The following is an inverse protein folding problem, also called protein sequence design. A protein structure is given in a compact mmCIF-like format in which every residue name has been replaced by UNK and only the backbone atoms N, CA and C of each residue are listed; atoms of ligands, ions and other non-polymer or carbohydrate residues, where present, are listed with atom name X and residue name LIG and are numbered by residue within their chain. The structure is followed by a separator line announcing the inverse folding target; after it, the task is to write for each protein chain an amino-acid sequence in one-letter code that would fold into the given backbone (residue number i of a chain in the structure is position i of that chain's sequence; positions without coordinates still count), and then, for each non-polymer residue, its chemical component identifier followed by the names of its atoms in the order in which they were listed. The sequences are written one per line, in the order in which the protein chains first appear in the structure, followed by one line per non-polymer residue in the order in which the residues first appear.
data_IF_579021242616
#
_entry.id   IF_579021242616
#
_cell.length_a   1.000
_cell.length_b   1.000
_cell.length_c   1.000
_cell.angle_alpha   90.00
_cell.angle_beta   90.00
_cell.angle_gamma   90.00
#
_symmetry.space_group_name_H-M   'P 1'
#
loop_
_entity.id
_entity.type
_entity.pdbx_description
1 polymer ?
#
# COMPACT_ATOMS: atom_id res chain seq x y z
N UNK A 1 0.05 -9.82 4.88
CA UNK A 1 -0.18 -8.26 4.72
C UNK A 1 -1.01 -7.52 5.49
N UNK A 2 -0.56 -6.23 5.70
CA UNK A 2 -1.65 -5.75 7.04
C UNK A 2 -1.73 -4.24 6.10
N UNK A 3 -2.85 -3.84 6.46
CA UNK A 3 -3.65 -2.69 6.25
C UNK A 3 -2.55 -1.31 7.28
N UNK A 4 -2.62 -0.43 6.82
CA UNK A 4 -1.72 0.92 7.66
C UNK A 4 -2.59 1.37 8.57
N UNK A 5 -2.64 1.57 9.71
CA UNK A 5 -3.48 2.63 10.29
C UNK A 5 -3.27 4.20 10.15
N UNK A 6 -4.07 4.72 10.58
CA UNK A 6 -4.28 6.20 9.82
C UNK A 6 -3.79 7.03 11.60
N UNK A 7 -2.53 7.51 11.90
CA UNK A 7 -1.80 7.67 11.05
C UNK A 7 -0.99 6.55 11.00
N UNK A 8 0.19 6.19 9.79
CA UNK A 8 1.22 5.32 10.12
C UNK A 8 2.43 5.81 11.15
N UNK A 9 3.68 4.74 11.42
CA UNK A 9 4.56 5.12 12.12
C UNK A 9 5.52 5.64 11.09
N UNK A 10 6.69 6.50 11.95
CA UNK A 10 7.70 6.60 11.31
C UNK A 10 8.47 5.84 10.40
N UNK A 11 8.64 4.56 11.14
CA UNK A 11 9.51 3.56 10.51
C UNK A 11 8.89 3.10 9.49
N UNK A 12 7.67 2.87 8.78
CA UNK A 12 6.82 2.48 8.21
C UNK A 12 7.08 3.68 6.77
N UNK A 13 6.99 4.58 7.17
CA UNK A 13 6.54 5.76 6.43
C UNK A 13 7.96 5.97 5.33
N UNK A 14 9.10 6.03 6.51
CA UNK A 14 10.51 6.03 5.86
C UNK A 14 10.80 4.85 5.10
N UNK A 15 10.04 3.50 5.50
CA UNK A 15 10.21 2.46 4.81
C UNK A 15 10.19 2.63 2.99
N UNK A 16 8.53 3.12 3.46
CA UNK A 16 8.26 3.36 2.15
C UNK A 16 8.33 4.07 0.63
N UNK A 17 9.11 4.96 1.62
CA UNK A 17 9.83 6.02 0.79
C UNK A 17 10.93 5.93 0.15
N UNK A 18 11.72 4.74 1.00
CA UNK A 18 12.94 4.18 0.31
C UNK A 18 12.27 2.93 -0.74
N UNK A 19 11.44 2.50 -0.22
CA UNK A 19 10.87 1.53 -1.76
C UNK A 19 10.15 2.19 -2.66
N UNK A 20 9.21 3.14 -2.42
CA UNK A 20 8.71 4.16 -3.68
C UNK A 20 9.24 5.59 -3.42
N UNK A 21 10.29 6.22 -4.13
CA UNK A 21 11.31 7.31 -3.63
C UNK A 21 10.17 8.11 -4.78
N UNK A 22 9.40 8.01 -5.75
CA UNK A 22 8.36 9.03 -6.38
C UNK A 22 7.33 9.43 -5.33
N UNK A 23 6.79 10.48 -5.53
CA UNK A 23 6.48 11.29 -4.16
C UNK A 23 4.72 11.09 -4.01
N UNK A 24 4.31 10.05 -5.04
CA UNK A 24 3.19 9.89 -5.10
C UNK A 24 2.97 9.14 -3.66
N UNK A 25 3.42 8.30 -2.82
CA UNK A 25 3.28 7.47 -1.95
C UNK A 25 3.20 8.68 -0.92
N UNK A 26 4.62 8.88 -0.75
CA UNK A 26 4.23 9.92 0.63
C UNK A 26 3.30 10.52 0.79
N UNK A 27 3.19 11.81 -0.09
CA UNK A 27 1.86 12.16 0.15
C UNK A 27 0.61 12.05 0.80
N UNK A 28 0.66 10.46 -0.09
CA UNK A 28 -0.70 10.41 0.23
C UNK A 28 -1.05 9.42 1.11
N UNK A 29 0.26 8.81 2.16
CA UNK A 29 0.09 8.28 3.72
C UNK A 29 -0.44 9.36 4.72
N UNK A 30 0.26 10.43 4.64
CA UNK A 30 -0.70 11.68 5.34
C UNK A 30 -2.77 11.73 5.07
N UNK A 31 -2.72 11.16 4.35
CA UNK A 31 -4.27 11.49 3.84
C UNK A 31 -5.15 9.91 4.09
N UNK A 32 -4.31 8.84 5.02
CA UNK A 32 -5.19 7.36 5.27
C UNK A 32 -6.51 7.88 6.23
N UNK A 33 -7.54 7.07 5.60
CA UNK A 33 -8.66 7.63 6.00
C UNK A 33 -10.09 6.71 5.14
N UNK A 34 -11.30 7.25 4.78
CA UNK A 34 -11.93 6.37 4.30
C UNK A 34 -11.77 6.62 2.71
N UNK A 35 -10.92 7.49 2.14
CA UNK A 35 -10.73 7.29 1.03
C UNK A 35 -9.59 7.15 -0.22
N UNK A 36 -9.04 6.91 1.19
CA UNK A 36 -6.94 6.28 1.23
C UNK A 36 -6.77 5.37 1.77
N UNK A 37 -6.72 4.40 1.41
CA UNK A 37 -6.36 2.59 2.48
C UNK A 37 -4.71 2.37 1.69
N UNK A 38 -3.90 1.91 2.67
CA UNK A 38 -2.83 1.55 1.71
C UNK A 38 -2.32 0.18 2.57
N UNK A 39 -1.95 -1.34 1.68
CA UNK A 39 -1.20 -1.60 2.91
C UNK A 39 0.21 -2.41 2.67
N UNK A 40 0.90 -3.12 3.68
CA UNK A 40 2.08 -3.25 3.37
C UNK A 40 2.58 -4.45 3.36
N UNK A 41 3.77 -5.10 2.98
CA UNK A 41 4.12 -6.62 2.82
C UNK A 41 5.35 -6.67 3.57
N UNK A 42 5.59 -7.25 4.45
CA UNK A 42 7.02 -7.53 5.31
C UNK A 42 7.16 -8.69 5.45
N UNK A 43 8.43 -8.91 4.55
CA UNK A 43 9.51 -9.94 5.17
C UNK A 43 11.00 -9.48 5.40
N UNK A 44 10.80 -10.52 6.51
CA UNK A 44 12.38 -10.84 7.36
C UNK A 44 12.57 -9.13 8.34
N UNK A 45 11.29 -8.28 8.20
CA UNK A 45 11.49 -7.47 8.93
C UNK A 45 11.47 -6.20 7.78
N UNK A 46 11.28 -5.87 7.36
CA UNK A 46 11.72 -5.29 5.73
C UNK A 46 10.04 -5.01 5.39
N UNK A 47 10.08 -3.89 4.86
CA UNK A 47 8.87 -3.51 3.64
C UNK A 47 9.38 -3.86 2.57
N UNK A 48 8.95 -4.77 2.13
CA UNK A 48 9.20 -5.17 0.39
C UNK A 48 8.45 -4.97 -0.59
N UNK A 49 6.77 -4.15 -0.26
CA UNK A 49 5.81 -3.94 -1.16
C UNK A 49 4.74 -3.13 -0.94
N UNK A 50 3.83 -2.18 -1.23
CA UNK A 50 2.39 -1.63 -0.39
C UNK A 50 1.82 -1.52 -1.72
N UNK A 51 0.33 -1.41 -1.45
CA UNK A 51 -1.35 -1.43 -2.57
C UNK A 51 -1.49 0.04 -1.72
N UNK A 52 -1.20 1.50 -2.40
CA UNK A 52 -2.48 2.50 -2.18
C UNK A 52 -3.37 1.74 -2.86
N UNK A 53 -4.24 2.16 -1.87
CA UNK A 53 -5.97 2.38 -2.85
C UNK A 53 -6.61 3.68 -2.41
N UNK A 54 -7.00 3.98 -3.55
CA UNK A 54 -7.55 5.96 -3.68
C UNK A 54 -8.95 5.42 -4.39
N UNK A 55 -9.93 6.23 -3.32
CA UNK A 55 -11.74 6.49 -3.52
C UNK A 55 -11.13 7.98 -4.87
N UNK A 56 -11.74 7.79 -6.20
CA UNK A 56 -12.18 8.68 -6.96
C UNK A 56 -13.29 9.29 -6.85
N UNK A 57 -13.44 10.27 -7.41
CA UNK A 57 -14.84 10.96 -7.03
C UNK A 57 -16.17 10.39 -7.37
N UNK A 58 -15.85 9.18 -8.09
CA UNK A 58 -17.03 8.49 -8.77
C UNK A 58 -17.36 7.53 -7.75
N UNK A 59 -16.73 7.42 -6.66
CA UNK A 59 -16.76 6.29 -5.81
C UNK A 59 -15.53 4.85 -6.04
N UNK A 60 -15.08 4.75 -6.75
CA UNK A 60 -14.37 3.84 -7.56
C UNK A 60 -12.82 3.54 -6.93
N UNK A 61 -12.06 2.33 -6.90
CA UNK A 61 -10.84 2.54 -5.96
C UNK A 61 -9.89 2.52 -7.37
N UNK A 62 -8.55 3.04 -7.49
CA UNK A 62 -8.00 3.12 -7.73
C UNK A 62 -6.87 2.73 -7.36
N UNK A 63 -6.08 1.45 -7.83
CA UNK A 63 -4.78 0.90 -7.21
C UNK A 63 -3.46 0.70 -7.63
N UNK A 64 -2.67 1.30 -7.03
CA UNK A 64 -0.92 1.70 -6.95
C UNK A 64 -0.41 0.30 -6.73
N UNK A 65 0.45 -0.66 -7.48
CA UNK A 65 1.17 -1.10 -6.49
C UNK A 65 2.81 -1.08 -6.78
N UNK A 66 3.62 -0.52 -5.66
CA UNK A 66 5.02 -0.76 -5.70
C UNK A 66 5.26 -2.13 -4.99
N UNK A 67 6.75 -3.21 -5.27
CA UNK A 67 7.07 -4.01 -5.09
C UNK A 67 8.25 -4.23 -5.30
N UNK A 68 9.09 -4.27 -4.49
CA UNK A 68 10.93 -4.61 -4.58
C UNK A 68 10.72 -5.59 -5.95
N UNK A 69 11.69 -4.87 -6.80
CA UNK A 69 12.28 -5.90 -7.80
C UNK A 69 12.05 -7.76 -7.31
N UNK A 70 12.93 -7.68 -6.56
CA UNK A 70 13.04 -9.72 -6.48
C UNK A 70 12.08 -10.13 -5.56
N UNK A 71 10.87 -9.32 -5.17
CA UNK A 71 9.46 -10.05 -4.79
C UNK A 71 8.45 -10.10 -5.79
N UNK A 72 8.64 -9.46 -7.26
CA UNK A 72 8.07 -9.39 -8.52
C UNK A 72 7.81 -11.15 -8.95
N UNK A 73 6.62 -11.65 -9.14
CA UNK A 73 6.20 -13.07 -10.12
C UNK A 73 6.62 -14.20 -8.79
N UNK A 74 6.11 -13.37 -7.61
CA UNK A 74 6.57 -14.66 -6.71
C UNK A 74 5.00 -14.75 -5.45
N UNK A 75 3.89 -14.32 -6.13
CA UNK A 75 2.29 -14.32 -5.72
C UNK A 75 2.22 -12.97 -4.66
N UNK A 76 2.91 -11.92 -4.28
CA UNK A 76 2.55 -11.14 -3.39
C UNK A 76 1.90 -10.41 -4.37
N UNK A 77 1.63 -9.86 -5.39
CA UNK A 77 0.77 -9.23 -5.97
C UNK A 77 -0.81 -9.31 -6.03
N UNK A 78 -1.26 -11.07 -6.07
CA UNK A 78 -2.57 -11.44 -5.73
C UNK A 78 -2.83 -11.32 -3.87
N UNK A 79 -2.13 -11.71 -3.54
CA UNK A 79 -2.55 -11.47 -2.14
C UNK A 79 -2.56 -10.05 -1.47
N UNK A 80 -1.98 -8.82 -2.41
CA UNK A 80 -2.43 -7.63 -2.41
C UNK A 80 -4.02 -6.91 -2.74
N UNK A 81 -4.07 -8.01 -4.08
CA UNK A 81 -5.39 -7.53 -4.76
C UNK A 81 -6.52 -8.18 -3.47
N UNK A 82 -6.60 -9.84 -3.40
CA UNK A 82 -6.98 -10.04 -2.50
C UNK A 82 -7.40 -9.29 -1.31
N UNK A 83 -6.44 -8.72 -0.35
CA UNK A 83 -6.54 -7.92 0.71
C UNK A 83 -7.30 -6.55 0.39
N UNK A 84 -7.04 -6.19 -0.23
CA UNK A 84 -7.83 -5.16 -0.70
C UNK A 84 -9.32 -5.40 -1.04
N UNK A 85 -9.90 -5.93 -2.44
CA UNK A 85 -10.95 -6.80 -2.22
C UNK A 85 -11.83 -7.18 -1.42
N UNK A 86 -11.29 -8.14 -0.32
CA UNK A 86 -12.16 -8.19 1.05
C UNK A 86 -12.18 -6.68 1.99
N UNK A 87 -11.15 -5.76 2.11
CA UNK A 87 -11.39 -4.67 2.87
C UNK A 87 -12.22 -3.40 2.50
N UNK A 88 -12.12 -3.30 0.67
CA UNK A 88 -12.50 -2.53 0.13
C UNK A 88 -13.97 -2.95 -0.67
N UNK A 89 -14.82 -4.09 -0.94
CA UNK A 89 -15.34 -4.89 -1.83
C UNK A 89 -14.95 -4.60 -3.08
N UNK A 90 -15.32 -5.34 -4.31
CA UNK A 90 -15.38 -5.50 -5.36
C UNK A 90 -15.32 -4.53 -6.41
#
# INVERSE_FOLDING_TARGET
MSRLPAPPSAAVSGALHRLAPDATLPGRLGQLGPDVACWVAVAGGRVIGCLLAERDGGGAWARTLVLDAGWRGKGIEGAFAQAADEALGP
#
